data_IF_788240532780
#
_entry.id   IF_788240532780
#
_cell.length_a   1.000
_cell.length_b   1.000
_cell.length_c   1.000
_cell.angle_alpha   90.00
_cell.angle_beta   90.00
_cell.angle_gamma   90.00
#
_symmetry.space_group_name_H-M   'P 1'
#
loop_
_entity.id
_entity.type
_entity.pdbx_description
1 polymer ?
#
# COMPACT_ATOMS: atom_id res chain seq x y z
N UNK A 1 9.85 13.08 -6.81
CA UNK A 1 9.90 12.44 -5.07
C UNK A 1 8.77 11.88 -4.47
N UNK A 2 8.01 12.55 -3.74
CA UNK A 2 6.69 12.64 -2.95
C UNK A 2 5.59 11.73 -3.21
N UNK A 3 5.31 11.92 -4.80
CA UNK A 3 4.09 11.05 -5.31
C UNK A 3 5.02 9.58 -5.24
N UNK A 4 6.13 9.06 -6.13
CA UNK A 4 6.84 8.19 -5.75
C UNK A 4 6.96 7.02 -4.92
N UNK A 5 7.10 7.98 -3.74
CA UNK A 5 7.15 7.68 -2.25
C UNK A 5 5.69 7.07 -2.06
N UNK A 6 4.78 7.72 -2.09
CA UNK A 6 3.05 7.61 -1.59
C UNK A 6 2.76 6.09 -2.93
N UNK A 7 3.26 5.95 -3.90
CA UNK A 7 2.84 4.82 -4.55
C UNK A 7 3.48 3.48 -3.87
N UNK A 8 4.81 3.45 -3.30
CA UNK A 8 5.54 2.29 -3.04
C UNK A 8 4.53 2.37 -1.80
N UNK A 9 4.66 3.24 -0.80
CA UNK A 9 3.89 2.95 0.44
C UNK A 9 2.07 2.29 0.28
N UNK A 10 1.84 3.18 -0.41
CA UNK A 10 0.81 2.45 -1.14
C UNK A 10 0.59 0.97 -1.57
N UNK A 11 1.41 0.82 -2.24
CA UNK A 11 1.38 -0.87 -2.81
C UNK A 11 1.54 -1.79 -1.74
N UNK A 12 2.09 -1.64 -0.37
CA UNK A 12 2.07 -1.92 0.49
C UNK A 12 1.28 -2.55 1.67
N UNK A 13 0.19 -1.38 1.72
CA UNK A 13 -1.26 -0.81 2.28
C UNK A 13 -2.27 -2.18 1.51
N UNK A 14 -2.79 -2.36 2.70
CA UNK A 14 -4.20 -3.39 2.45
C UNK A 14 -5.20 -2.11 2.63
N UNK A 15 -5.76 -1.82 1.48
CA UNK A 15 -6.80 -0.57 1.57
C UNK A 15 -7.91 -0.68 1.80
N UNK A 16 -8.67 -1.78 1.96
CA UNK A 16 -9.54 -2.68 2.57
C UNK A 16 -9.84 -2.54 4.13
N UNK A 17 -10.79 -1.41 4.13
CA UNK A 17 -12.10 -1.49 4.67
C UNK A 17 -12.27 -1.95 6.21
N UNK A 18 -11.60 -1.94 7.11
CA UNK A 18 -11.54 -2.62 8.47
C UNK A 18 -12.75 -2.94 9.12
N UNK A 19 -13.75 -1.61 8.88
CA UNK A 19 -15.28 -1.58 9.27
C UNK A 19 -16.36 -2.90 9.14
N UNK A 20 -16.51 -3.84 9.50
CA UNK A 20 -17.42 -4.77 9.19
C UNK A 20 -19.18 -4.92 8.80
N UNK A 21 -19.56 -3.28 8.31
CA UNK A 21 -21.07 -3.19 7.98
C UNK A 21 -20.68 -4.10 6.89
N UNK A 22 -22.12 -5.09 7.08
CA UNK A 22 -22.69 -5.71 6.24
C UNK A 22 -23.19 -5.21 5.00
N UNK A 23 -22.88 -6.06 3.85
CA UNK A 23 -23.72 -4.73 2.65
C UNK A 23 -24.84 -5.22 2.81
N UNK A 24 -25.96 -4.30 2.96
CA UNK A 24 -27.30 -5.06 2.80
C UNK A 24 -27.81 -5.59 1.70
N UNK A 25 -27.17 -5.71 0.30
CA UNK A 25 -27.61 -6.44 -0.67
C UNK A 25 -27.05 -7.78 -0.68
N UNK A 26 -26.38 -8.42 0.57
CA UNK A 26 -25.83 -10.29 0.66
C UNK A 26 -26.78 -11.18 0.26
N UNK A 27 -28.01 -10.72 0.04
CA UNK A 27 -28.81 -11.86 -0.16
C UNK A 27 -29.30 -12.96 0.23
N UNK A 28 -28.62 -12.54 1.90
CA UNK A 28 -28.81 -14.07 2.71
C UNK A 28 -27.68 -14.99 2.64
N UNK A 29 -26.66 -14.59 1.90
CA UNK A 29 -25.35 -14.75 1.95
C UNK A 29 -24.30 -14.58 2.94
N UNK A 30 -23.70 -15.39 3.89
CA UNK A 30 -22.90 -14.82 4.72
C UNK A 30 -21.31 -14.19 4.10
N UNK A 31 -21.10 -12.99 5.03
CA UNK A 31 -20.24 -12.07 4.69
C UNK A 31 -19.16 -13.28 4.15
N UNK A 32 -18.53 -12.79 3.04
CA UNK A 32 -17.19 -13.35 2.96
C UNK A 32 -15.94 -13.09 3.89
N UNK A 33 -15.58 -13.97 4.67
CA UNK A 33 -14.11 -13.66 5.52
C UNK A 33 -13.08 -12.39 4.96
N UNK A 34 -13.00 -11.56 5.86
CA UNK A 34 -12.24 -10.46 5.73
C UNK A 34 -10.39 -10.90 5.95
N UNK A 35 -10.50 -11.64 4.15
CA UNK A 35 -9.01 -12.07 4.36
C UNK A 35 -7.76 -11.18 3.69
N UNK A 36 -7.15 -11.08 4.47
CA UNK A 36 -5.67 -9.89 4.26
C UNK A 36 -5.29 -10.32 2.82
N UNK A 37 -5.04 -9.69 1.80
CA UNK A 37 -4.23 -9.79 0.66
C UNK A 37 -2.55 -10.32 0.65
N UNK A 38 -2.46 -11.08 0.08
CA UNK A 38 -0.80 -11.65 0.26
C UNK A 38 0.08 -10.21 -0.19
N UNK A 39 0.85 -10.00 1.09
CA UNK A 39 2.08 -9.09 1.27
C UNK A 39 1.77 -7.96 1.23
N UNK A 40 0.68 -7.45 1.55
CA UNK A 40 -0.28 -6.36 2.15
C UNK A 40 -0.07 -5.88 3.40
N UNK A 41 -0.04 -4.83 4.10
CA UNK A 41 -0.64 -4.80 5.40
C UNK A 41 -1.41 -3.40 5.87
N UNK A 42 -2.23 -3.48 7.01
CA UNK A 42 -3.10 -2.80 7.69
C UNK A 42 -2.20 -1.40 7.47
N UNK A 43 -2.99 -0.13 7.73
CA UNK A 43 -2.23 0.87 7.62
C UNK A 43 -1.88 1.21 9.14
N UNK A 44 -2.34 0.68 9.76
CA UNK A 44 -1.48 0.86 11.79
C UNK A 44 -0.41 -0.05 11.55
N UNK A 45 -0.07 -1.11 10.86
CA UNK A 45 1.16 -2.16 10.75
C UNK A 45 2.23 -1.32 9.86
N UNK A 46 1.89 -0.40 9.22
CA UNK A 46 3.02 0.73 8.85
C UNK A 46 4.14 1.11 9.72
N UNK A 47 5.92 0.79 9.58
CA UNK A 47 6.74 1.79 10.45
C UNK A 47 7.22 2.72 9.71
N UNK A 48 7.96 3.14 10.79
CA UNK A 48 8.74 3.93 10.01
C UNK A 48 10.25 3.44 9.38
N UNK A 49 10.65 2.32 9.67
CA UNK A 49 11.46 2.01 9.10
C UNK A 49 10.82 1.48 7.59
N UNK A 50 9.49 1.69 7.43
CA UNK A 50 8.79 1.13 6.07
C UNK A 50 8.87 2.63 5.01
N UNK A 51 8.82 3.34 5.72
CA UNK A 51 8.59 5.50 5.27
C UNK A 51 10.22 5.58 4.62
N UNK A 52 11.48 4.94 5.17
CA UNK A 52 12.54 4.79 5.62
C UNK A 52 13.05 4.41 4.63
N UNK A 53 12.85 2.72 4.37
CA UNK A 53 12.67 2.50 3.05
C UNK A 53 11.91 2.80 1.38
N UNK A 54 11.02 2.99 1.77
CA UNK A 54 10.49 3.93 0.43
C UNK A 54 11.25 5.09 0.17
N UNK A 55 11.90 5.81 0.81
CA UNK A 55 12.66 7.14 0.70
C UNK A 55 13.94 6.49 -0.11
N UNK A 56 14.71 5.68 0.48
CA UNK A 56 15.56 5.21 -0.11
C UNK A 56 15.49 4.59 -1.79
N UNK A 57 14.52 3.83 -1.65
CA UNK A 57 14.23 3.19 -2.77
C UNK A 57 13.94 4.23 -4.12
N UNK A 58 13.20 5.53 -3.63
CA UNK A 58 12.80 6.53 -4.37
C UNK A 58 13.65 7.34 -4.91
N UNK A 59 14.64 7.63 -3.65
CA UNK A 59 15.94 8.49 -4.06
C UNK A 59 16.94 8.25 -5.01
N UNK A 60 17.04 6.54 -4.97
CA UNK A 60 17.95 5.84 -5.84
C UNK A 60 17.29 6.04 -7.16
N UNK A 61 16.19 6.05 -7.75
CA UNK A 61 15.86 6.08 -8.99
C UNK A 61 15.88 7.33 -9.66
N UNK A 62 15.52 8.00 -8.90
CA UNK A 62 16.16 9.52 -9.25
C UNK A 62 17.51 10.08 -9.73
N UNK A 63 18.21 9.49 -9.03
CA UNK A 63 19.62 9.36 -9.13
C UNK A 63 19.92 8.79 -10.89
N UNK A 64 19.37 7.37 -11.14
CA UNK A 64 19.40 6.81 -12.31
C UNK A 64 18.50 7.05 -13.74
N UNK A 65 17.44 8.53 -13.18
CA UNK A 65 16.98 9.10 -14.23
C UNK A 65 17.58 10.54 -15.04
N UNK A 66 18.44 11.09 -14.27
CA UNK A 66 19.21 12.26 -14.32
C UNK A 66 20.60 12.02 -15.05
N UNK A 67 20.84 10.77 -14.99
CA UNK A 67 22.16 10.06 -16.24
C UNK A 67 21.53 9.38 -16.99
N UNK A 68 20.29 9.72 -17.94
CA UNK A 68 20.10 9.51 -19.22
C UNK A 68 20.97 10.40 -20.04
N UNK A 69 21.84 9.96 -20.30
CA UNK A 69 22.59 10.91 -21.48
C UNK A 69 21.75 10.82 -23.15
N UNK A 70 22.02 11.96 -23.71
CA UNK A 70 21.11 12.13 -24.82
C UNK A 70 21.37 11.20 -25.92
#
# INVERSE_FOLDING_TARGET
HTLQMAQVIQAQRDDRRASGSPSRTNQGEAARPKERKVGTRKQRELTLEDLNAAVLRTAGTRAGSVFKSP
#
